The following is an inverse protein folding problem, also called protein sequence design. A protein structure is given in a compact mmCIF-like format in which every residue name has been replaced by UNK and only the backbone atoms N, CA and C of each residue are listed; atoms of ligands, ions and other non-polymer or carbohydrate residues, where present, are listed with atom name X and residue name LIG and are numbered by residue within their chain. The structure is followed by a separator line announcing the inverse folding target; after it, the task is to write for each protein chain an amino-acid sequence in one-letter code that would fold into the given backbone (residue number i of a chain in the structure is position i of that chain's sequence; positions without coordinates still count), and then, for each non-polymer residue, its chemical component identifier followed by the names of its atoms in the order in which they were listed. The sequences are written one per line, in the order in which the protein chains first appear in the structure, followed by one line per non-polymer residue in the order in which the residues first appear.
data_IF_378521422526
#
_entry.id   IF_378521422526
#
_cell.length_a   1.000
_cell.length_b   1.000
_cell.length_c   1.000
_cell.angle_alpha   90.00
_cell.angle_beta   90.00
_cell.angle_gamma   90.00
#
_symmetry.space_group_name_H-M   'P 1'
#
loop_
_entity.id
_entity.type
_entity.pdbx_description
1 polymer ?
#
# COMPACT_ATOMS: atom_id res chain seq x y z
N UNK A 1 -7.97 14.40 1.36
CA UNK A 1 -7.21 14.20 0.13
C UNK A 1 -6.01 13.51 0.72
N UNK A 2 -5.20 12.65 0.16
CA UNK A 2 -4.26 11.69 0.83
C UNK A 2 -2.87 13.03 -0.29
N UNK A 3 -1.90 13.33 0.46
CA UNK A 3 -1.33 14.77 -0.45
C UNK A 3 -0.22 14.01 -1.07
N UNK A 4 -0.74 12.86 -1.47
CA UNK A 4 0.71 11.40 -1.90
C UNK A 4 0.92 11.31 -3.55
N UNK A 5 1.88 11.84 -4.04
CA UNK A 5 1.11 11.15 -5.81
C UNK A 5 0.90 9.98 -5.98
N UNK A 6 -0.26 9.41 -6.51
CA UNK A 6 -0.38 8.14 -6.55
C UNK A 6 0.41 7.12 -7.51
N UNK A 7 1.47 7.69 -8.46
CA UNK A 7 2.58 6.91 -8.56
C UNK A 7 3.62 6.35 -7.23
N UNK A 8 3.72 6.90 -6.15
CA UNK A 8 4.70 6.70 -4.97
C UNK A 8 3.75 5.89 -3.82
N UNK A 9 2.75 6.08 -3.88
CA UNK A 9 1.47 5.23 -3.42
C UNK A 9 1.77 3.81 -4.06
N UNK A 10 1.21 3.81 -5.50
CA UNK A 10 1.33 1.88 -6.14
C UNK A 10 3.09 1.32 -5.87
N UNK A 11 4.09 2.62 -5.90
CA UNK A 11 5.31 2.07 -5.42
C UNK A 11 5.73 1.69 -4.81
N UNK A 12 4.98 1.96 -3.38
CA UNK A 12 5.19 1.61 -2.08
C UNK A 12 4.20 0.42 -1.77
N UNK A 13 2.74 0.80 -1.92
CA UNK A 13 2.46 -0.86 -1.61
C UNK A 13 3.05 -2.10 -2.55
N UNK A 14 3.61 -1.75 -3.71
CA UNK A 14 5.06 -2.72 -4.05
C UNK A 14 5.88 -3.17 -3.11
N UNK A 15 6.63 -2.36 -2.59
CA UNK A 15 7.53 -2.39 -2.31
C UNK A 15 7.77 -2.55 -0.69
N UNK A 16 6.55 -2.88 -0.34
CA UNK A 16 5.89 -3.10 1.23
C UNK A 16 6.64 -4.19 1.69
N UNK A 17 7.13 -5.10 0.92
CA UNK A 17 7.28 -6.56 1.33
C UNK A 17 6.54 -7.42 2.40
N UNK A 18 5.16 -7.16 2.50
CA UNK A 18 4.25 -7.90 3.37
C UNK A 18 4.23 -9.46 2.47
N UNK A 19 4.00 -10.55 3.24
CA UNK A 19 3.49 -11.83 3.18
C UNK A 19 2.75 -11.70 1.61
N UNK A 20 2.53 -12.74 1.02
CA UNK A 20 1.41 -12.57 -0.63
C UNK A 20 0.21 -12.64 0.20
N UNK A 21 -0.26 -13.66 1.45
CA UNK A 21 -1.23 -13.41 1.91
C UNK A 21 -2.32 -12.27 2.42
N UNK A 22 -1.09 -12.15 3.14
CA UNK A 22 -1.97 -10.42 4.15
C UNK A 22 -2.27 -9.78 2.30
N UNK A 23 -0.65 -9.61 1.36
CA UNK A 23 -0.89 -8.49 0.50
C UNK A 23 -2.16 -8.86 -0.47
N UNK A 24 -2.66 -10.04 -0.78
CA UNK A 24 -3.68 -10.08 -1.56
C UNK A 24 -4.90 -10.17 -0.71
N UNK A 25 -5.35 -10.55 1.02
CA UNK A 25 -6.52 -9.89 1.76
C UNK A 25 -6.34 -8.51 1.79
N UNK A 26 -5.52 -7.62 1.24
CA UNK A 26 -5.80 -6.15 1.94
C UNK A 26 -4.98 -5.44 0.32
N UNK A 27 -5.08 -5.72 -0.38
CA UNK A 27 -4.33 -5.11 -1.59
C UNK A 27 -5.11 -5.56 -3.13
N UNK A 28 -6.09 -5.26 -3.64
CA UNK A 28 -6.50 -5.76 -4.30
C UNK A 28 -6.87 -4.46 -6.34
N UNK A 29 -5.36 -5.07 -6.65
CA UNK A 29 -5.06 -4.66 -8.13
C UNK A 29 -6.21 -4.55 -8.98
N UNK A 30 -6.08 -3.42 -9.40
CA UNK A 30 -7.92 -2.74 -9.93
C UNK A 30 -6.94 -1.37 -11.37
N UNK A 31 -8.23 -1.54 -12.25
CA UNK A 31 -7.76 -0.42 -13.19
C UNK A 31 -9.10 0.52 -13.10
N UNK A 32 -8.89 1.48 -13.01
CA UNK A 32 -9.34 2.88 -13.81
C UNK A 32 -9.32 3.78 -14.67
N UNK A 33 -10.11 4.37 -15.38
CA UNK A 33 -10.21 5.19 -16.83
C UNK A 33 -9.94 6.48 -16.09
N UNK A 34 -8.49 7.08 -16.68
CA UNK A 34 -8.55 8.66 -16.41
C UNK A 34 -9.41 9.50 -17.26
N UNK A 35 -9.28 10.52 -16.91
CA UNK A 35 -9.44 11.95 -17.62
C UNK A 35 -9.26 11.93 -19.17
N UNK A 36 -8.18 10.84 -19.91
CA UNK A 36 -7.79 10.85 -21.12
C UNK A 36 -8.48 9.64 -21.64
N UNK A 37 -9.39 8.86 -20.36
CA UNK A 37 -9.57 7.35 -21.15
C UNK A 37 -8.60 6.36 -21.25
N UNK A 38 -7.87 6.64 -20.43
CA UNK A 38 -6.54 5.40 -20.53
C UNK A 38 -7.26 5.00 -19.01
N UNK A 39 -6.78 3.73 -19.13
CA UNK A 39 -6.52 2.59 -18.25
C UNK A 39 -5.19 2.71 -17.13
N UNK A 40 -5.71 3.30 -15.92
CA UNK A 40 -4.25 3.27 -15.22
C UNK A 40 -4.59 2.25 -14.17
N UNK A 41 -3.53 2.04 -13.43
CA UNK A 41 -3.74 1.11 -12.08
C UNK A 41 -3.82 1.71 -10.91
N UNK A 42 -4.51 1.13 -10.14
CA UNK A 42 -4.69 1.37 -8.99
C UNK A 42 -5.32 0.01 -7.82
N UNK A 43 -4.93 0.17 -6.26
CA UNK A 43 -5.03 -0.52 -5.63
C UNK A 43 -6.53 0.00 -4.69
N UNK A 44 -7.70 -1.53 -4.65
CA UNK A 44 -8.21 -1.12 -3.82
C UNK A 44 -7.57 -1.90 -2.26
N UNK A 45 -8.28 -0.98 -1.40
CA UNK A 45 -7.42 -1.50 -0.02
C UNK A 45 -8.32 -1.42 1.15
N UNK A 46 -8.17 -2.56 2.00
CA UNK A 46 -8.94 -2.67 3.49
C UNK A 46 -7.92 -1.79 3.97
N UNK A 47 -9.41 -1.11 5.09
CA UNK A 47 -8.50 -0.29 6.26
C UNK A 47 -7.28 -0.90 6.55
N UNK A 48 -7.37 -2.20 7.32
CA UNK A 48 -5.71 -2.26 7.43
C UNK A 48 -4.94 -2.73 6.54
N UNK A 49 -4.78 -2.99 5.28
CA UNK A 49 -4.01 -2.40 4.16
C UNK A 49 -3.09 -0.95 4.54
N UNK A 50 -4.45 -0.20 4.16
CA UNK A 50 -3.81 1.27 4.40
C UNK A 50 -3.32 2.00 6.08
N UNK A 51 -3.75 1.13 6.90
CA UNK A 51 -3.41 1.40 7.84
C UNK A 51 -1.15 0.87 8.28
N UNK A 52 -1.29 -0.10 7.95
CA UNK A 52 0.21 -0.75 7.39
C UNK A 52 0.40 0.41 6.60
N UNK A 53 -0.21 0.23 5.22
CA UNK A 53 0.47 1.78 4.25
C UNK A 53 1.30 2.67 4.37
N UNK A 54 0.45 3.33 5.84
CA UNK A 54 0.64 4.45 6.62
C UNK A 54 1.63 4.29 7.57
N UNK A 55 1.62 3.67 8.06
CA UNK A 55 2.72 3.04 9.35
C UNK A 55 4.01 3.08 9.11
N UNK A 56 4.16 2.04 7.71
CA UNK A 56 5.89 1.54 7.28
C UNK A 56 5.96 2.99 6.46
N UNK A 57 5.50 3.55 6.06
CA UNK A 57 6.00 4.89 5.06
C UNK A 57 6.64 5.67 6.13
N UNK A 58 5.77 6.08 7.05
CA UNK A 58 5.69 7.41 8.17
C UNK A 58 6.56 7.16 9.29
N UNK A 59 6.29 5.73 10.04
CA UNK A 59 7.02 5.68 11.52
C UNK A 59 7.74 4.46 11.50
N UNK A 60 8.76 4.75 10.16
CA UNK A 60 9.78 3.15 10.44
C UNK A 60 9.01 1.88 11.00
N UNK A 61 8.11 1.89 10.61
CA UNK A 61 7.51 0.52 10.96
C UNK A 61 7.97 -0.68 9.83
N UNK A 62 8.22 -1.27 10.19
CA UNK A 62 8.48 -2.81 9.56
C UNK A 62 6.99 -3.93 9.60
N UNK A 63 7.14 -4.57 8.74
CA UNK A 63 5.66 -5.99 8.91
C UNK A 63 7.07 -7.47 9.62
N UNK A 64 7.34 -7.94 10.07
CA UNK A 64 7.86 -9.09 11.06
C UNK A 64 6.58 -10.27 11.16
N UNK A 65 6.83 -11.10 10.50
CA UNK A 65 5.42 -12.55 10.66
C UNK A 65 3.78 -11.65 10.56
N UNK A 66 3.93 -10.94 9.81
CA UNK A 66 2.50 -10.41 9.49
C UNK A 66 2.01 -9.43 10.57
N UNK A 67 2.66 -9.00 11.16
CA UNK A 67 2.52 -8.28 12.56
C UNK A 67 3.33 -6.54 12.50
N UNK A 68 2.91 -5.29 12.15
CA UNK A 68 3.61 -4.04 12.47
C UNK A 68 4.54 -4.40 13.79
N UNK A 69 5.57 -3.98 13.14
CA UNK A 69 6.76 -3.82 14.69
C UNK A 69 7.40 -2.58 14.16
N UNK A 70 7.68 -1.53 15.50
CA UNK A 70 8.19 -0.07 15.25
C UNK A 70 10.11 -0.85 15.33
N UNK A 71 10.50 -0.69 13.71
CA UNK A 71 12.16 -0.58 13.91
C UNK A 71 13.23 0.11 14.93
N UNK A 72 13.25 -0.25 15.90
CA UNK A 72 14.12 0.30 16.67
C UNK A 72 15.63 0.82 15.82
N UNK A 73 15.71 1.68 15.38
CA UNK A 73 17.11 2.25 15.36
C UNK A 73 18.07 2.30 16.63
#
# INVERSE_FOLDING_TARGET
MFEKPHADVLKAIRSLGCDPYFAEGNFSLRSYKDAQNQERPEYLMTRLGFSVLTMTNELGIIIENNRPVVSSR
#
